data_IF_356903065100
#
_entry.id   IF_356903065100
#
_cell.length_a   1.000
_cell.length_b   1.000
_cell.length_c   1.000
_cell.angle_alpha   90.00
_cell.angle_beta   90.00
_cell.angle_gamma   90.00
#
_symmetry.space_group_name_H-M   'P 1'
#
loop_
_entity.id
_entity.type
_entity.pdbx_description
1 polymer ?
#
# COMPACT_ATOMS: atom_id res chain seq x y z
N UNK A 1 10.75 14.84 -8.62
CA UNK A 1 9.11 14.89 -9.69
C UNK A 1 8.34 14.80 -7.94
N UNK A 2 7.96 16.01 -7.49
CA UNK A 2 7.05 16.43 -6.83
C UNK A 2 5.44 16.69 -7.13
N UNK A 3 5.08 16.18 -8.12
CA UNK A 3 4.09 16.66 -9.20
C UNK A 3 2.67 16.38 -9.07
N UNK A 4 2.43 15.71 -7.84
CA UNK A 4 1.29 15.12 -7.20
C UNK A 4 0.90 14.09 -8.04
N UNK A 5 -0.45 14.20 -8.63
CA UNK A 5 -1.13 13.81 -9.73
C UNK A 5 -0.73 13.46 -10.93
N UNK A 6 -0.15 14.20 -11.42
CA UNK A 6 0.94 14.60 -12.63
C UNK A 6 2.25 13.93 -12.71
N UNK A 7 2.40 13.40 -11.51
CA UNK A 7 3.51 12.98 -11.04
C UNK A 7 4.32 11.53 -12.08
N UNK A 8 3.27 10.44 -12.43
CA UNK A 8 2.87 9.13 -12.94
C UNK A 8 3.51 9.80 -14.91
N UNK A 9 2.75 10.38 -15.35
CA UNK A 9 2.94 11.16 -16.86
C UNK A 9 3.97 11.92 -16.78
N UNK A 10 4.76 12.58 -15.70
CA UNK A 10 5.38 13.56 -15.49
C UNK A 10 6.87 12.46 -16.17
N UNK A 11 7.15 11.37 -15.19
CA UNK A 11 8.44 10.57 -14.74
C UNK A 11 8.27 9.66 -16.10
N UNK A 12 7.12 9.25 -16.67
CA UNK A 12 6.79 8.79 -17.84
C UNK A 12 8.14 8.92 -19.33
N UNK A 13 8.04 10.87 -19.43
CA UNK A 13 8.60 11.02 -20.62
C UNK A 13 10.19 10.93 -20.19
N UNK A 14 10.41 10.31 -18.97
CA UNK A 14 11.95 10.47 -18.69
C UNK A 14 12.36 8.96 -18.25
N UNK A 15 11.07 7.48 -18.71
CA UNK A 15 11.40 6.06 -18.24
C UNK A 15 11.66 6.06 -16.81
N UNK A 16 10.28 6.69 -16.33
CA UNK A 16 10.67 6.60 -14.82
C UNK A 16 9.36 5.92 -14.33
N UNK A 17 8.87 4.80 -13.66
CA UNK A 17 8.21 4.34 -13.59
C UNK A 17 7.27 4.90 -11.77
N UNK A 18 6.53 5.60 -11.92
CA UNK A 18 5.54 6.05 -10.72
C UNK A 18 4.46 5.54 -10.52
N UNK A 19 3.65 4.45 -10.17
CA UNK A 19 2.77 3.80 -10.19
C UNK A 19 1.42 4.48 -8.94
N UNK A 20 0.72 5.08 -9.87
CA UNK A 20 -0.16 6.40 -8.94
C UNK A 20 -1.40 5.74 -9.72
N UNK A 21 -2.44 6.30 -9.07
CA UNK A 21 -4.01 6.28 -10.06
C UNK A 21 -4.64 7.79 -9.00
N UNK A 22 -5.39 8.40 -9.88
CA UNK A 22 -6.23 9.58 -9.40
C UNK A 22 -7.46 8.95 -9.52
N UNK A 23 -8.07 9.13 -7.38
CA UNK A 23 -9.25 8.94 -7.58
C UNK A 23 -10.24 10.45 -7.31
N UNK A 24 -11.46 10.46 -7.49
CA UNK A 24 -12.10 11.73 -7.26
C UNK A 24 -12.59 11.19 -5.62
N UNK A 25 -12.57 12.24 -4.73
CA UNK A 25 -12.63 12.42 -3.74
C UNK A 25 -13.51 13.52 -2.68
N UNK A 26 -14.56 13.38 -2.03
CA UNK A 26 -15.63 14.53 -1.92
C UNK A 26 -15.48 14.39 -0.16
N UNK A 27 -15.86 15.88 -0.40
CA UNK A 27 -16.04 16.29 1.38
C UNK A 27 -17.34 17.28 1.80
N UNK A 28 -17.79 17.70 2.28
CA UNK A 28 -19.20 18.32 2.61
C UNK A 28 -18.44 19.36 3.88
N UNK A 29 -19.10 20.74 3.25
CA UNK A 29 -18.64 21.85 4.24
C UNK A 29 -20.65 22.00 4.75
N UNK A 30 -20.21 22.17 6.11
CA UNK A 30 -21.71 22.74 6.57
C UNK A 30 -21.93 24.39 6.70
N UNK A 31 -22.99 24.61 6.80
CA UNK A 31 -22.99 26.09 7.45
C UNK A 31 -22.81 25.96 9.01
N UNK A 32 -22.83 26.81 9.28
CA UNK A 32 -22.35 27.28 10.95
C UNK A 32 -23.38 26.33 11.68
N UNK A 33 -23.36 25.81 12.90
CA UNK A 33 -24.47 24.63 13.53
C UNK A 33 -24.38 25.26 14.90
N UNK A 34 -25.66 25.12 15.82
CA UNK A 34 -26.08 25.51 16.97
C UNK A 34 -25.07 24.53 17.78
N UNK A 35 -24.20 24.32 18.65
CA UNK A 35 -23.06 23.65 19.67
C UNK A 35 -21.98 22.91 18.90
N UNK A 36 -21.94 23.73 17.71
CA UNK A 36 -20.18 23.09 17.39
C UNK A 36 -19.58 24.38 17.75
N UNK A 37 -18.15 23.98 18.52
CA UNK A 37 -17.24 24.81 19.19
C UNK A 37 -16.43 24.75 18.18
N UNK A 38 -15.29 26.08 18.45
CA UNK A 38 -14.46 25.52 17.78
C UNK A 38 -12.86 24.85 18.53
N UNK A 39 -13.31 24.45 19.90
CA UNK A 39 -12.62 23.27 20.15
C UNK A 39 -13.01 21.94 19.97
N UNK A 40 -14.01 21.84 19.47
CA UNK A 40 -14.11 20.21 19.01
C UNK A 40 -13.11 19.17 18.41
N UNK A 41 -12.55 18.44 19.08
CA UNK A 41 -11.76 17.21 18.48
C UNK A 41 -12.12 17.16 17.22
N UNK A 42 -10.88 16.69 16.02
CA UNK A 42 -11.40 15.90 14.74
C UNK A 42 -11.84 14.39 15.51
N UNK A 43 -12.82 13.81 14.38
CA UNK A 43 -13.66 12.30 14.77
C UNK A 43 -13.35 11.70 13.69
N UNK A 44 -12.65 10.31 13.60
CA UNK A 44 -13.34 9.54 13.20
C UNK A 44 -13.66 8.14 13.13
N UNK A 45 -14.85 7.87 12.50
CA UNK A 45 -15.51 6.32 12.92
C UNK A 45 -15.11 5.32 11.77
N UNK A 46 -14.57 4.62 11.61
CA UNK A 46 -13.25 3.54 10.96
C UNK A 46 -15.09 2.62 10.55
N UNK A 47 -16.13 2.54 11.38
CA UNK A 47 -17.02 1.53 11.19
C UNK A 47 -17.89 2.05 9.81
N UNK A 48 -18.10 3.17 9.90
CA UNK A 48 -18.89 4.40 9.28
C UNK A 48 -18.28 4.63 8.08
N UNK A 49 -16.72 4.95 7.94
CA UNK A 49 -15.88 5.39 6.97
C UNK A 49 -16.28 6.48 7.13
N UNK A 50 -16.17 7.69 7.88
CA UNK A 50 -16.05 9.00 7.85
C UNK A 50 -15.45 9.93 9.07
N UNK A 51 -15.22 10.36 8.48
CA UNK A 51 -14.73 12.08 9.78
C UNK A 51 -15.49 13.56 9.51
N UNK A 52 -14.94 13.68 10.64
CA UNK A 52 -15.44 15.19 10.87
C UNK A 52 -14.05 15.93 11.42
N UNK A 53 -14.50 17.09 11.31
CA UNK A 53 -13.58 17.99 11.82
C UNK A 53 -14.62 19.68 11.73
N UNK A 54 -14.21 20.36 13.15
CA UNK A 54 -14.82 21.83 13.14
C UNK A 54 -14.34 22.84 11.92
N UNK A 55 -14.92 23.49 11.44
CA UNK A 55 -14.51 24.59 10.48
C UNK A 55 -15.66 25.78 10.29
N UNK A 56 -14.88 26.63 11.38
CA UNK A 56 -15.66 28.23 11.38
C UNK A 56 -17.05 27.98 11.71
N UNK A 57 -17.41 27.19 12.98
CA UNK A 57 -18.73 27.12 13.54
C UNK A 57 -19.73 25.84 12.38
N UNK A 58 -18.99 25.60 11.48
CA UNK A 58 -19.66 23.99 11.08
C UNK A 58 -19.35 23.17 11.02
N UNK A 59 -19.47 21.96 10.17
CA UNK A 59 -18.60 20.70 9.98
C UNK A 59 -18.28 20.71 8.67
N UNK A 60 -16.45 20.11 8.26
CA UNK A 60 -16.01 19.71 7.50
C UNK A 60 -16.54 18.01 7.95
N UNK A 61 -17.19 17.46 6.69
CA UNK A 61 -17.41 15.90 6.59
C UNK A 61 -16.49 15.05 5.40
N UNK A 62 -16.29 14.61 5.51
CA UNK A 62 -16.15 12.98 4.31
C UNK A 62 -16.12 12.07 4.61
N UNK A 63 -15.68 10.91 3.75
CA UNK A 63 -15.42 9.41 4.12
C UNK A 63 -13.96 9.12 2.93
N UNK A 64 -13.90 7.74 2.99
CA UNK A 64 -13.43 6.71 1.93
C UNK A 64 -14.56 5.59 1.93
N UNK A 65 -15.54 5.63 0.39
CA UNK A 65 -16.73 4.76 -0.23
C UNK A 65 -15.66 3.53 -0.30
N UNK A 66 -16.57 2.68 -0.63
CA UNK A 66 -15.57 1.06 -0.53
C UNK A 66 -15.95 1.33 -2.41
N UNK A 67 -16.60 2.08 -2.93
CA UNK A 67 -16.86 2.31 -4.25
C UNK A 67 -15.95 3.00 -5.56
N UNK A 68 -14.77 3.47 -5.45
CA UNK A 68 -14.11 4.65 -5.57
C UNK A 68 -14.54 5.27 -6.85
N UNK A 69 -14.39 5.82 -7.70
CA UNK A 69 -14.44 6.75 -9.13
C UNK A 69 -13.02 7.04 -9.13
N UNK A 70 -12.41 6.62 -10.18
CA UNK A 70 -11.27 6.86 -10.82
C UNK A 70 -11.06 7.98 -11.94
N UNK A 71 -10.35 8.51 -11.45
CA UNK A 71 -10.13 9.95 -12.72
C UNK A 71 -8.81 9.89 -13.31
N UNK A 72 -9.37 10.56 -14.55
CA UNK A 72 -7.93 10.38 -15.51
C UNK A 72 -6.94 9.58 -15.58
N UNK A 73 -7.43 8.23 -15.59
CA UNK A 73 -6.86 6.81 -15.40
C UNK A 73 -5.59 6.82 -16.86
N UNK A 74 -6.17 7.29 -17.86
CA UNK A 74 -5.01 7.23 -18.68
C UNK A 74 -3.62 8.11 -18.50
N UNK A 75 -4.40 9.65 -18.56
CA UNK A 75 -3.63 10.89 -18.08
C UNK A 75 -4.38 11.83 -17.88
N UNK A 76 -3.95 13.06 -16.71
CA UNK A 76 -4.45 14.28 -16.50
C UNK A 76 -4.74 14.79 -17.33
N UNK A 77 -6.00 15.44 -18.00
CA UNK A 77 -5.90 16.33 -19.09
C UNK A 77 -4.97 17.71 -18.88
N UNK A 78 -4.68 18.20 -20.23
CA UNK A 78 -3.30 18.95 -20.41
C UNK A 78 -3.91 20.33 -19.51
N UNK A 79 -5.29 20.60 -19.59
CA UNK A 79 -6.04 21.98 -19.31
C UNK A 79 -6.56 21.50 -17.51
N UNK A 80 -6.48 20.79 -17.22
CA UNK A 80 -7.13 20.76 -15.90
C UNK A 80 -5.63 21.28 -15.13
N UNK A 81 -5.99 22.57 -14.83
CA UNK A 81 -5.40 22.74 -13.72
C UNK A 81 -6.29 23.84 -12.87
N UNK A 82 -6.05 24.57 -11.36
CA UNK A 82 -6.77 25.41 -10.64
C UNK A 82 -8.03 24.84 -10.31
N UNK A 83 -8.53 23.81 -11.00
CA UNK A 83 -10.00 23.40 -10.59
C UNK A 83 -10.12 22.21 -9.78
N UNK A 84 -11.46 21.64 -9.71
CA UNK A 84 -12.19 21.08 -8.91
C UNK A 84 -12.79 20.25 -9.76
N UNK A 85 -13.48 18.86 -9.85
CA UNK A 85 -14.50 18.40 -10.43
C UNK A 85 -15.71 18.98 -9.89
N UNK A 86 -16.90 18.44 -11.06
CA UNK A 86 -18.01 18.54 -10.73
C UNK A 86 -18.53 17.82 -9.52
N UNK A 87 -19.28 18.34 -8.47
CA UNK A 87 -19.51 17.99 -6.97
C UNK A 87 -20.58 16.40 -7.45
N UNK A 88 -20.66 15.05 -6.97
CA UNK A 88 -21.44 13.94 -7.46
C UNK A 88 -22.30 13.46 -5.41
N UNK A 89 -23.32 14.17 -5.68
CA UNK A 89 -23.95 14.05 -4.61
C UNK A 89 -24.65 12.53 -4.86
N UNK A 90 -25.06 11.86 -5.61
CA UNK A 90 -25.08 10.83 -5.60
C UNK A 90 -24.58 9.89 -5.02
N UNK A 91 -23.17 9.73 -5.81
CA UNK A 91 -22.03 8.94 -4.91
C UNK A 91 -21.76 9.03 -3.68
N UNK A 92 -21.42 10.67 -2.73
CA UNK A 92 -22.19 10.99 -1.97
C UNK A 92 -22.99 10.76 -0.49
N UNK A 93 -23.80 10.00 -1.31
CA UNK A 93 -25.25 9.90 -0.22
C UNK A 93 -24.76 8.45 0.56
N UNK A 94 -23.80 7.29 0.39
CA UNK A 94 -23.66 6.71 0.84
C UNK A 94 -22.87 6.62 2.49
N UNK A 95 -21.78 8.05 2.07
CA UNK A 95 -21.03 8.98 3.01
C UNK A 95 -21.80 9.64 3.61
N UNK A 96 -22.73 10.28 3.58
CA UNK A 96 -23.88 11.13 4.06
C UNK A 96 -24.46 10.47 5.05
N UNK A 97 -25.12 9.38 4.45
CA UNK A 97 -26.51 8.94 5.41
C UNK A 97 -25.17 7.82 6.39
N UNK A 98 -24.02 7.25 6.25
CA UNK A 98 -23.20 6.95 7.50
C UNK A 98 -22.80 8.63 8.15
N UNK A 99 -22.73 8.79 7.90
CA UNK A 99 -22.76 10.41 8.85
C UNK A 99 -23.79 11.10 9.51
N UNK A 100 -25.31 11.16 8.75
CA UNK A 100 -26.03 11.03 9.65
C UNK A 100 -26.69 10.47 10.81
N UNK A 101 -26.13 8.58 10.83
CA UNK A 101 -26.30 8.05 11.84
C UNK A 101 -25.49 8.14 12.48
N UNK A 102 -23.98 9.10 12.95
CA UNK A 102 -23.16 9.32 13.55
C UNK A 102 -23.49 10.82 14.07
N UNK A 103 -23.96 11.34 13.49
CA UNK A 103 -23.93 12.93 13.92
C UNK A 103 -25.80 13.49 13.57
N UNK A 104 -26.48 13.22 14.04
CA UNK A 104 -27.81 13.13 13.82
C UNK A 104 -28.12 15.18 14.18
N UNK A 105 -27.43 15.75 13.98
CA UNK A 105 -27.72 17.11 14.08
C UNK A 105 -27.70 17.89 12.60
N UNK A 106 -26.91 16.67 11.64
CA UNK A 106 -26.92 17.27 9.79
C UNK A 106 -28.28 17.01 9.60
N UNK A 107 -29.15 16.23 10.07
CA UNK A 107 -30.53 16.46 9.66
C UNK A 107 -30.89 17.88 9.07
N UNK A 108 -30.50 19.08 9.93
CA UNK A 108 -31.22 20.16 9.93
C UNK A 108 -29.97 21.33 9.43
N UNK A 109 -28.57 20.51 9.18
CA UNK A 109 -27.70 21.26 8.90
C UNK A 109 -27.69 21.99 7.34
N UNK A 110 -27.70 23.46 7.42
CA UNK A 110 -27.49 23.87 5.65
C UNK A 110 -25.85 23.40 4.78
N UNK A 111 -25.91 22.97 4.14
CA UNK A 111 -24.84 22.52 3.16
C UNK A 111 -24.47 24.03 2.16
N UNK A 112 -23.37 24.41 3.04
CA UNK A 112 -22.57 25.18 2.17
C UNK A 112 -21.75 24.90 0.88
N UNK A 113 -20.89 23.90 0.95
CA UNK A 113 -20.37 22.78 -0.41
C UNK A 113 -20.45 21.83 -0.23
N UNK A 114 -20.41 20.86 -1.17
CA UNK A 114 -19.96 19.75 -1.34
C UNK A 114 -18.69 19.81 -2.78
N UNK A 115 -17.03 19.54 -1.95
CA UNK A 115 -15.60 19.54 -3.10
C UNK A 115 -15.83 18.47 -3.27
N UNK A 116 -15.08 18.05 -4.53
CA UNK A 116 -14.54 17.32 -5.45
C UNK A 116 -13.63 17.35 -6.02
N UNK A 117 -12.46 16.55 -5.24
CA UNK A 117 -11.19 17.34 -6.02
C UNK A 117 -10.60 15.94 -6.10
N UNK A 118 -9.57 15.58 -7.09
CA UNK A 118 -8.86 14.24 -7.93
C UNK A 118 -7.77 14.19 -6.86
N UNK A 119 -7.48 13.25 -6.16
CA UNK A 119 -6.28 12.91 -5.09
C UNK A 119 -5.66 11.46 -5.68
N UNK A 120 -4.50 11.46 -5.61
CA UNK A 120 -3.86 10.50 -6.12
C UNK A 120 -3.04 9.47 -4.85
N UNK A 121 -3.52 7.75 -5.28
CA UNK A 121 -3.30 6.77 -5.03
C UNK A 121 -2.25 6.00 -5.50
N UNK A 122 -1.73 5.08 -4.24
CA UNK A 122 -0.70 3.82 -4.97
C UNK A 122 -1.24 2.49 -4.57
N UNK A 123 -0.61 1.58 -5.25
CA UNK A 123 -1.23 0.27 -5.11
C UNK A 123 -1.14 -0.22 -3.37
N UNK A 124 -0.29 0.32 -2.65
CA UNK A 124 -0.19 -0.34 -1.27
C UNK A 124 -0.78 0.55 -0.23
N UNK A 125 -0.99 1.95 -0.65
CA UNK A 125 -1.89 3.04 0.11
C UNK A 125 -0.31 3.48 0.95
N UNK A 126 0.76 3.27 0.52
CA UNK A 126 1.79 4.60 1.34
C UNK A 126 2.35 5.43 0.56
N UNK A 127 2.63 6.55 0.58
CA UNK A 127 3.46 7.19 -0.73
C UNK A 127 4.71 7.18 -1.32
N UNK A 128 5.21 7.79 -2.09
CA UNK A 128 6.65 6.92 -2.64
C UNK A 128 7.23 8.75 -2.51
N UNK A 129 8.59 8.21 -2.06
CA UNK A 129 9.72 9.06 -2.11
C UNK A 129 10.99 8.59 -2.05
N UNK A 130 12.15 9.27 -2.43
CA UNK A 130 13.70 8.34 -2.92
C UNK A 130 13.61 8.78 -4.38
N UNK A 131 14.90 8.01 -4.44
CA UNK A 131 15.92 7.70 -5.91
C UNK A 131 15.09 6.74 -6.30
N UNK A 132 14.87 7.20 -7.93
CA UNK A 132 14.11 6.27 -8.92
C UNK A 132 15.03 5.26 -9.33
N UNK A 133 14.71 3.34 -9.13
CA UNK A 133 15.67 2.78 -9.90
C UNK A 133 16.65 2.94 -11.37
N UNK A 134 15.38 3.35 -11.80
CA UNK A 134 15.82 3.60 -13.79
C UNK A 134 16.20 4.95 -13.79
N UNK A 135 16.67 5.87 -13.19
CA UNK A 135 17.48 7.14 -13.56
C UNK A 135 17.81 7.64 -12.24
N UNK A 136 19.30 7.64 -12.34
CA UNK A 136 19.67 7.88 -11.41
C UNK A 136 19.64 9.72 -11.03
N UNK A 137 20.09 10.08 -9.83
CA UNK A 137 19.68 11.33 -10.27
C UNK A 137 18.34 11.97 -9.93
N UNK A 138 17.24 11.07 -10.22
CA UNK A 138 16.04 11.24 -10.25
C UNK A 138 14.82 11.10 -9.31
N UNK A 139 14.57 11.77 -8.18
CA UNK A 139 13.71 11.59 -7.26
C UNK A 139 12.07 12.17 -6.83
N UNK A 140 11.91 11.47 -6.51
CA UNK A 140 10.61 11.30 -6.17
C UNK A 140 10.24 11.67 -4.67
N UNK A 141 8.85 12.31 -4.51
CA UNK A 141 7.96 12.72 -3.57
C UNK A 141 6.38 12.94 -4.28
N UNK A 142 5.71 11.76 -4.20
CA UNK A 142 4.22 11.76 -4.59
C UNK A 142 3.37 10.43 -4.07
N UNK A 143 2.15 10.26 -4.34
CA UNK A 143 1.47 9.73 -4.55
C UNK A 143 0.83 9.80 -3.10
N UNK A 144 0.54 10.47 -2.42
CA UNK A 144 0.76 10.94 -0.81
C UNK A 144 -0.60 10.19 0.05
N UNK A 145 -1.90 9.52 -0.83
CA UNK A 145 -2.91 8.86 -0.62
C UNK A 145 -3.84 9.80 0.75
N UNK A 146 -3.90 10.87 0.49
CA UNK A 146 -4.75 11.83 1.59
C UNK A 146 -3.81 12.48 2.42
N UNK A 147 -2.67 11.94 2.94
CA UNK A 147 -1.95 12.47 3.88
C UNK A 147 -0.61 13.52 3.65
N UNK A 148 -0.93 14.16 2.38
CA UNK A 148 0.14 15.41 2.23
C UNK A 148 0.70 16.54 2.88
N UNK A 149 -0.42 16.63 3.85
CA UNK A 149 -0.62 17.85 4.45
C UNK A 149 0.50 17.31 6.04
N UNK A 150 -0.09 15.90 6.11
CA UNK A 150 0.82 15.66 7.67
C UNK A 150 1.83 15.38 7.12
N UNK A 151 2.49 14.19 6.28
CA UNK A 151 3.43 13.82 5.61
C UNK A 151 4.36 14.34 4.78
N UNK A 152 4.09 15.87 4.65
CA UNK A 152 5.05 16.58 3.62
C UNK A 152 6.22 17.23 4.08
N UNK A 153 6.07 17.83 5.59
CA UNK A 153 7.33 18.50 6.17
C UNK A 153 8.35 17.53 5.98
N UNK A 154 7.75 15.87 7.31
CA UNK A 154 9.02 15.26 7.02
C UNK A 154 9.49 14.21 5.94
N UNK A 155 8.36 13.28 4.79
CA UNK A 155 9.12 13.48 3.87
C UNK A 155 9.52 14.37 2.94
N UNK A 156 9.64 15.52 3.21
CA UNK A 156 10.30 16.69 2.20
C UNK A 156 11.66 16.87 2.97
N UNK A 157 12.06 16.53 4.33
CA UNK A 157 13.68 16.48 5.14
C UNK A 157 14.05 14.85 4.89
N UNK A 158 13.26 14.29 5.25
CA UNK A 158 14.04 12.82 4.60
C UNK A 158 14.38 12.45 3.01
N UNK A 159 13.82 13.44 2.30
CA UNK A 159 14.39 13.26 1.05
C UNK A 159 15.38 14.53 0.46
N UNK A 160 15.56 15.29 0.96
CA UNK A 160 16.24 16.54 1.15
C UNK A 160 17.65 16.00 1.82
N UNK A 161 17.18 15.23 3.01
CA UNK A 161 18.75 14.82 3.27
C UNK A 161 19.15 13.66 2.29
N UNK A 162 18.18 12.92 2.02
CA UNK A 162 18.70 11.71 1.23
C UNK A 162 19.56 12.22 -0.05
N UNK A 163 18.99 12.93 -0.94
CA UNK A 163 19.65 13.94 -2.25
C UNK A 163 21.06 13.98 -1.95
N UNK A 164 21.06 15.33 -0.31
CA UNK A 164 22.49 15.52 0.10
C UNK A 164 23.63 14.71 0.06
N UNK A 165 23.12 13.48 0.56
CA UNK A 165 24.12 12.46 1.17
C UNK A 165 24.15 11.39 0.23
N UNK A 166 22.79 11.10 -0.61
CA UNK A 166 23.13 10.20 -1.45
C UNK A 166 22.58 9.06 -1.14
N UNK A 167 21.97 8.87 0.35
CA UNK A 167 21.81 7.94 1.01
C UNK A 167 20.31 8.06 1.76
N UNK A 168 19.39 7.25 2.35
CA UNK A 168 18.20 7.64 2.96
C UNK A 168 18.81 7.82 4.49
N UNK A 169 18.43 8.63 5.46
CA UNK A 169 18.98 9.22 6.08
C UNK A 169 18.27 7.71 7.34
N UNK A 170 17.34 7.38 7.39
CA UNK A 170 17.35 6.00 8.18
C UNK A 170 16.39 4.97 7.08
N UNK A 171 15.90 3.87 8.19
CA UNK A 171 15.08 2.93 7.01
C UNK A 171 13.58 3.26 6.42
N UNK A 172 13.85 4.00 5.08
CA UNK A 172 12.66 4.28 4.66
C UNK A 172 11.94 3.28 3.98
N UNK A 173 11.98 2.03 3.96
CA UNK A 173 11.58 0.81 2.91
C UNK A 173 10.17 0.77 2.65
N UNK A 174 9.26 1.39 3.50
CA UNK A 174 7.79 0.95 3.25
C UNK A 174 6.74 2.37 2.29
N UNK A 175 8.46 3.07 1.88
CA UNK A 175 7.67 4.71 1.19
C UNK A 175 8.88 4.47 0.35
N UNK A 176 9.66 3.76 0.10
CA UNK A 176 10.89 3.65 -0.83
C UNK A 176 10.44 3.67 -2.22
N UNK A 177 10.43 4.20 -3.37
CA UNK A 177 10.35 4.29 -4.81
C UNK A 177 10.65 2.94 -5.52
N UNK A 178 11.56 2.58 -4.47
CA UNK A 178 12.36 1.02 -5.15
C UNK A 178 11.22 -0.12 -4.82
N UNK A 179 10.31 -0.09 -3.59
CA UNK A 179 9.78 -1.24 -3.50
C UNK A 179 8.77 -1.59 -4.32
N UNK A 180 8.57 -0.76 -5.34
CA UNK A 180 8.25 -1.03 -6.82
C UNK A 180 8.74 -2.16 -7.29
N UNK A 181 8.20 -3.15 -7.68
CA UNK A 181 8.79 -3.78 -9.14
C UNK A 181 7.87 -4.29 -10.61
N UNK A 182 8.18 -5.08 -11.32
CA UNK A 182 8.09 -5.22 -12.64
C UNK A 182 6.03 -5.40 -12.76
N UNK A 183 5.32 -5.59 -11.36
CA UNK A 183 3.75 -5.82 -11.67
C UNK A 183 3.65 -4.49 -11.56
N UNK A 184 4.00 -3.30 -11.07
CA UNK A 184 3.55 -1.64 -10.42
C UNK A 184 4.03 -1.24 -12.05
N UNK A 185 4.74 -1.80 -13.20
CA UNK A 185 4.55 -1.48 -14.26
C UNK A 185 3.51 -1.49 -14.67
N UNK A 186 2.77 -2.49 -14.67
CA UNK A 186 1.24 -2.69 -15.56
C UNK A 186 0.22 -2.28 -14.86
N UNK A 187 -0.42 -0.96 -15.74
CA UNK A 187 -1.26 -0.21 -15.53
C UNK A 187 -2.74 -0.13 -15.03
N UNK A 188 -3.35 -1.58 -15.88
CA UNK A 188 -4.03 -2.43 -15.79
C UNK A 188 -3.94 -2.69 -14.09
N UNK A 189 -2.96 -3.89 -13.43
CA UNK A 189 -2.76 -4.01 -12.48
C UNK A 189 -2.72 -3.07 -11.19
N UNK A 190 -2.07 -2.16 -11.61
CA UNK A 190 -1.90 -0.80 -10.64
C UNK A 190 -3.21 0.13 -10.49
N UNK A 191 -4.22 -0.01 -11.74
CA UNK A 191 -5.65 0.63 -11.23
C UNK A 191 -6.41 -0.82 -10.25
N UNK A 192 -6.23 -1.86 -10.52
CA UNK A 192 -7.15 -2.77 -9.45
C UNK A 192 -6.47 -3.01 -8.30
N UNK A 193 -5.58 -2.75 -8.17
CA UNK A 193 -4.82 -2.20 -6.62
C UNK A 193 -5.07 -1.93 -6.27
N UNK A 194 -4.44 -0.56 -7.00
CA UNK A 194 -5.14 1.14 -5.92
C UNK A 194 -6.48 1.39 -5.89
N UNK A 195 -7.49 0.50 -6.08
CA UNK A 195 -9.16 0.21 -5.77
C UNK A 195 -9.05 -0.20 -4.92
N UNK A 196 -8.76 -1.25 -4.97
CA UNK A 196 -8.80 -1.92 -3.43
C UNK A 196 -8.05 -1.20 -2.22
N UNK A 197 -6.98 -0.64 -2.59
CA UNK A 197 -6.44 0.36 -1.08
C UNK A 197 -6.98 1.45 -1.19
N UNK A 198 -7.51 1.88 -2.07
CA UNK A 198 -8.47 3.22 -1.34
C UNK A 198 -9.73 2.79 -1.03
N UNK A 199 -10.70 1.56 -1.56
CA UNK A 199 -11.62 1.45 -0.81
C UNK A 199 -11.72 0.23 0.64
N UNK A 200 -9.98 0.22 0.89
CA UNK A 200 -10.10 -0.39 1.99
C UNK A 200 -8.95 0.60 2.98
N UNK A 201 -9.02 1.87 2.74
CA UNK A 201 -7.91 2.58 3.24
C UNK A 201 -9.16 3.90 4.50
N UNK A 202 -10.00 3.65 5.02
CA UNK A 202 -10.65 3.51 6.27
C UNK A 202 -10.95 2.49 6.73
N UNK A 203 -10.92 0.93 6.23
CA UNK A 203 -11.53 -0.16 7.21
C UNK A 203 -10.61 -0.31 7.94
N UNK A 204 -11.09 -1.07 9.16
CA UNK A 204 -10.13 -1.48 9.64
C UNK A 204 -9.58 -3.07 8.89
N UNK A 205 -8.80 -2.99 9.64
CA UNK A 205 -7.89 -4.27 8.65
C UNK A 205 -8.10 -5.76 9.15
N UNK A 206 -8.69 -6.97 9.00
CA UNK A 206 -8.67 -7.87 9.51
C UNK A 206 -6.76 -8.55 9.91
N UNK A 207 -7.04 -9.30 10.87
CA UNK A 207 -5.07 -10.45 11.36
C UNK A 207 -5.13 -10.59 9.86
N UNK A 208 -4.11 -10.60 9.51
CA UNK A 208 -3.43 -11.40 8.25
C UNK A 208 -4.11 -11.39 6.94
N UNK A 209 -5.23 -10.17 6.97
CA UNK A 209 -5.58 -9.92 5.77
C UNK A 209 -4.95 -9.39 4.67
N UNK A 210 -4.89 -9.84 3.71
CA UNK A 210 -3.74 -9.45 2.09
C UNK A 210 -4.68 -9.40 1.15
N UNK A 211 -4.19 -8.45 -0.03
CA UNK A 211 -5.02 -7.96 -0.79
C UNK A 211 -5.11 -9.06 -1.67
N UNK A 212 -6.91 -8.75 -2.62
CA UNK A 212 -7.65 -10.33 -3.47
C UNK A 212 -7.45 -9.44 -4.98
N UNK A 213 -7.15 -7.90 -5.24
CA UNK A 213 -7.09 -7.75 -6.82
C UNK A 213 -5.82 -7.76 -7.43
N UNK A 214 -5.85 -7.91 -8.62
CA UNK A 214 -4.40 -7.95 -9.66
C UNK A 214 -4.09 -8.91 -9.74
N UNK A 215 -4.83 -10.28 -9.03
CA UNK A 215 -4.36 -11.56 -8.98
C UNK A 215 -4.98 -12.85 -9.80
N UNK A 216 -4.21 -13.68 -9.92
CA UNK A 216 -2.34 -13.90 -9.83
C UNK A 216 -1.74 -13.26 -10.67
N UNK A 217 -0.52 -12.69 -10.37
CA UNK A 217 0.35 -12.18 -11.56
C UNK A 217 1.04 -12.71 -11.41
N UNK A 218 2.44 -13.03 -10.84
CA UNK A 218 3.08 -13.87 -11.01
C UNK A 218 3.13 -15.18 -10.24
N UNK A 219 3.55 -16.42 -10.80
CA UNK A 219 3.27 -17.51 -10.65
C UNK A 219 4.33 -18.90 -10.27
N UNK A 220 4.53 -19.47 -9.44
CA UNK A 220 5.83 -20.43 -9.43
C UNK A 220 5.91 -21.63 -10.68
N UNK A 221 6.60 -22.13 -11.10
CA UNK A 221 6.41 -23.40 -12.03
C UNK A 221 5.44 -24.28 -11.49
N UNK A 222 5.57 -24.54 -10.28
CA UNK A 222 5.03 -25.73 -9.62
C UNK A 222 3.12 -25.23 -9.20
N UNK A 223 2.86 -23.55 -9.29
CA UNK A 223 1.65 -23.13 -8.95
C UNK A 223 0.33 -24.32 -9.45
N UNK A 224 0.31 -24.86 -10.23
CA UNK A 224 -0.78 -25.72 -10.76
C UNK A 224 -1.48 -26.71 -9.69
N UNK A 225 0.56 -27.47 -9.38
CA UNK A 225 0.40 -28.27 -8.38
C UNK A 225 -0.14 -28.30 -7.34
N UNK A 226 0.57 -26.97 -6.50
CA UNK A 226 0.02 -26.53 -5.15
C UNK A 226 -1.36 -26.23 -4.96
N UNK A 227 -2.14 -25.67 -6.38
CA UNK A 227 -3.29 -25.27 -6.70
C UNK A 227 -4.35 -26.58 -6.45
N UNK A 228 -3.82 -27.57 -7.13
CA UNK A 228 -4.62 -29.22 -7.22
C UNK A 228 -4.20 -29.79 -5.87
N UNK A 229 -3.49 -29.28 -4.96
CA UNK A 229 -3.39 -29.83 -3.91
C UNK A 229 -3.82 -28.84 -2.84
N UNK A 230 -4.86 -27.92 -3.46
CA UNK A 230 -5.88 -27.32 -2.19
C UNK A 230 -5.40 -26.24 -1.76
N UNK A 231 -4.16 -25.89 -2.15
CA UNK A 231 -3.58 -24.35 -1.37
C UNK A 231 -4.13 -23.39 -1.42
N UNK A 232 -4.78 -22.56 -0.09
CA UNK A 232 -4.85 -21.60 0.00
C UNK A 232 -4.04 -20.19 -0.27
N UNK A 233 -4.06 -19.53 -1.52
CA UNK A 233 -2.88 -18.75 -1.62
C UNK A 233 -3.07 -17.33 -1.38
N UNK A 234 -1.79 -16.83 -0.48
CA UNK A 234 -1.64 -14.98 -0.84
C UNK A 234 -0.81 -14.93 -1.61
N UNK A 235 -0.43 -13.23 -1.42
CA UNK A 235 -0.01 -12.37 -1.90
C UNK A 235 1.50 -11.87 -1.92
N UNK A 236 2.66 -11.90 -2.34
CA UNK A 236 3.50 -10.83 -2.04
C UNK A 236 4.80 -10.81 -2.85
N UNK A 237 4.76 -9.02 -3.10
CA UNK A 237 5.25 -9.03 -4.47
C UNK A 237 5.08 -9.20 -5.68
N UNK A 238 3.52 -9.33 -5.86
CA UNK A 238 3.04 -9.89 -7.36
C UNK A 238 3.18 -11.70 -6.85
N UNK A 239 3.67 -12.17 -6.90
CA UNK A 239 4.31 -13.82 -6.15
C UNK A 239 3.12 -14.15 -5.62
N UNK A 240 2.13 -15.43 -6.11
CA UNK A 240 1.28 -16.01 -5.15
C UNK A 240 2.34 -17.23 -4.74
N UNK A 241 1.57 -17.21 -3.52
CA UNK A 241 2.61 -18.31 -1.99
C UNK A 241 1.43 -18.97 -1.43
N UNK A 242 1.78 -20.08 -1.71
CA UNK A 242 0.44 -20.81 -0.88
C UNK A 242 0.95 -20.59 0.57
N UNK A 243 0.00 -19.97 1.38
CA UNK A 243 -0.45 -19.97 2.96
C UNK A 243 -0.48 -21.05 3.80
N UNK A 244 -1.85 -21.70 3.51
CA UNK A 244 -2.26 -23.28 4.01
C UNK A 244 -2.60 -24.03 2.84
N UNK A 245 -2.22 -25.49 2.79
CA UNK A 245 -3.27 -26.45 2.00
C UNK A 245 -4.81 -26.87 2.66
N UNK A 246 -6.14 -26.49 2.37
CA UNK A 246 -7.33 -27.16 2.78
C UNK A 246 -7.10 -28.69 2.91
N UNK A 247 -7.49 -29.41 3.64
CA UNK A 247 -8.37 -30.80 3.51
C UNK A 247 -9.32 -30.76 2.32
N UNK A 248 -9.67 -31.55 1.99
CA UNK A 248 -10.49 -32.17 0.56
C UNK A 248 -12.17 -31.58 1.06
N UNK A 249 -12.33 -31.54 2.67
CA UNK A 249 -13.46 -30.82 2.67
C UNK A 249 -14.03 -29.50 3.48
N UNK A 250 -12.74 -28.76 2.93
CA UNK A 250 -12.67 -27.10 3.81
C UNK A 250 -12.14 -26.53 1.83
N UNK A 251 -12.88 -25.63 1.61
CA UNK A 251 -12.57 -24.76 0.76
C UNK A 251 -11.05 -23.99 1.18
N UNK A 252 -10.12 -23.79 0.25
CA UNK A 252 -9.26 -22.84 0.03
C UNK A 252 -9.12 -21.44 0.21
N UNK A 253 -9.79 -21.11 1.05
CA UNK A 253 -10.29 -19.38 1.39
C UNK A 253 -9.88 -19.15 2.92
N UNK A 254 -9.23 -18.22 2.99
CA UNK A 254 -9.17 -17.49 4.21
C UNK A 254 -10.34 -16.41 4.66
N UNK A 255 -11.01 -17.35 6.04
CA UNK A 255 -11.91 -16.59 6.80
C UNK A 255 -11.18 -15.81 7.87
N UNK A 256 -11.53 -14.05 7.64
CA UNK A 256 -10.84 -13.26 8.61
C UNK A 256 -11.73 -13.42 9.48
N UNK A 257 -10.85 -12.87 10.56
CA UNK A 257 -11.73 -12.55 11.86
C UNK A 257 -10.40 -12.38 13.19
N UNK A 258 -10.99 -11.70 14.09
CA UNK A 258 -9.96 -11.30 15.29
C UNK A 258 -10.13 -12.59 16.48
N UNK A 259 -10.89 -13.56 16.48
CA UNK A 259 -10.38 -14.97 17.09
C UNK A 259 -9.47 -15.40 15.96
N UNK A 260 -9.50 -17.42 16.04
CA UNK A 260 -8.59 -17.84 15.97
C UNK A 260 -9.21 -18.00 14.16
N UNK A 261 -8.57 -17.99 12.81
CA UNK A 261 -8.88 -17.90 12.06
C UNK A 261 -9.00 -19.37 11.43
N UNK A 262 -9.85 -19.84 10.27
CA UNK A 262 -10.35 -20.92 9.65
C UNK A 262 -8.80 -22.05 9.59
N UNK A 263 -7.91 -21.53 9.43
CA UNK A 263 -6.65 -22.60 8.90
C UNK A 263 -5.93 -22.48 10.02
N UNK A 264 -6.18 -22.07 11.29
CA UNK A 264 -5.19 -22.05 12.16
C UNK A 264 -5.08 -23.34 13.28
N UNK A 265 -5.86 -24.45 13.07
CA UNK A 265 -5.58 -25.98 13.21
C UNK A 265 -5.03 -26.37 12.24
N UNK A 266 -5.05 -26.25 11.40
CA UNK A 266 -4.84 -26.86 9.48
C UNK A 266 -3.33 -26.99 9.73
N UNK A 267 -3.08 -25.31 9.82
CA UNK A 267 -1.31 -24.95 9.74
C UNK A 267 -0.59 -25.34 10.89
N UNK A 268 -1.08 -25.75 11.88
CA UNK A 268 -0.90 -26.45 13.42
C UNK A 268 0.17 -27.43 13.10
N UNK A 269 -0.89 -28.62 11.94
CA UNK A 269 -1.35 -29.96 12.05
C UNK A 269 0.73 -29.80 10.91
N UNK A 270 0.16 -28.57 9.68
CA UNK A 270 1.58 -28.56 9.05
C UNK A 270 2.78 -28.56 9.44
N UNK A 271 2.71 -27.91 10.84
CA UNK A 271 3.94 -27.05 11.38
C UNK A 271 4.62 -28.39 12.12
N UNK A 272 3.87 -29.31 12.86
CA UNK A 272 4.17 -30.69 13.32
C UNK A 272 4.44 -31.59 12.29
N UNK A 273 3.75 -31.89 11.05
CA UNK A 273 4.56 -32.55 10.41
C UNK A 273 5.94 -31.87 9.69
N UNK A 274 6.25 -31.03 9.35
CA UNK A 274 7.71 -29.87 9.07
C UNK A 274 8.48 -30.36 10.30
N UNK A 275 8.40 -30.84 11.90
CA UNK A 275 9.24 -31.17 12.66
C UNK A 275 9.04 -32.86 12.76
N UNK A 276 8.35 -33.60 12.33
CA UNK A 276 8.00 -34.88 12.39
C UNK A 276 8.12 -35.79 10.99
N UNK A 277 8.48 -35.23 10.06
CA UNK A 277 8.54 -35.57 8.93
C UNK A 277 9.05 -35.11 7.94
N UNK A 278 8.99 -35.39 6.37
CA UNK A 278 9.76 -34.34 5.82
C UNK A 278 8.47 -33.17 4.86
N UNK A 279 9.00 -32.31 4.57
CA UNK A 279 7.80 -30.96 3.69
C UNK A 279 8.83 -30.60 2.29
N UNK A 280 8.02 -30.10 1.98
CA UNK A 280 8.62 -29.49 0.27
C UNK A 280 8.11 -28.11 0.52
N UNK A 281 8.81 -26.74 0.47
CA UNK A 281 8.84 -25.71 0.55
C UNK A 281 8.89 -25.05 -0.98
N UNK A 282 7.60 -23.94 -1.52
CA UNK A 282 8.12 -23.53 -2.76
C UNK A 282 8.95 -22.04 -2.53
N UNK A 283 10.01 -21.99 -2.24
CA UNK A 283 10.54 -20.95 -2.33
C UNK A 283 11.01 -19.55 -3.74
N UNK A 284 10.17 -20.36 -5.25
CA UNK A 284 10.20 -19.07 -6.28
C UNK A 284 10.36 -18.32 -6.24
N UNK A 285 9.53 -17.51 -5.18
CA UNK A 285 9.02 -16.09 -5.01
C UNK A 285 10.56 -15.60 -4.43
N UNK A 286 11.51 -16.27 -3.59
CA UNK A 286 12.55 -15.79 -3.23
C UNK A 286 13.49 -15.54 -4.29
N UNK A 287 14.39 -14.55 -4.39
CA UNK A 287 15.60 -13.83 -5.01
C UNK A 287 16.55 -14.81 -4.81
N UNK A 288 17.26 -15.30 -5.95
CA UNK A 288 18.92 -15.79 -6.04
C UNK A 288 19.61 -15.21 -6.79
N UNK A 289 20.76 -15.16 -6.20
CA UNK A 289 21.68 -14.33 -6.91
C UNK A 289 23.03 -14.94 -6.68
N UNK A 290 23.72 -15.12 -7.66
CA UNK A 290 25.29 -15.64 -7.48
C UNK A 290 26.15 -14.41 -8.04
N UNK A 291 27.45 -15.02 -7.14
CA UNK A 291 28.15 -13.45 -6.78
C UNK A 291 30.14 -14.55 -6.74
N UNK A 292 30.19 -13.87 -8.02
CA UNK A 292 31.72 -14.56 -8.42
C UNK A 292 32.58 -13.61 -8.49
N UNK A 293 33.85 -14.02 -8.64
CA UNK A 293 35.18 -13.67 -8.92
C UNK A 293 35.98 -13.20 -7.77
N UNK A 294 37.46 -13.01 -8.00
CA UNK A 294 38.33 -13.09 -7.06
C UNK A 294 38.48 -12.40 -5.62
N UNK A 295 37.19 -11.50 -5.67
CA UNK A 295 36.99 -10.58 -4.27
C UNK A 295 35.18 -11.24 -3.71
N UNK A 296 35.01 -11.96 -4.50
CA UNK A 296 33.65 -12.25 -4.01
C UNK A 296 33.09 -12.56 -2.36
N UNK A 297 34.77 -13.30 -2.10
CA UNK A 297 34.46 -13.84 -0.24
C UNK A 297 34.66 -12.20 0.64
N UNK A 298 35.06 -11.72 0.18
CA UNK A 298 35.61 -10.32 1.16
C UNK A 298 34.61 -9.20 1.04
N UNK A 299 33.62 -9.30 -0.29
CA UNK A 299 32.89 -8.42 -0.30
C UNK A 299 31.24 -9.40 0.31
N UNK A 300 31.09 -10.75 0.69
CA UNK A 300 30.20 -11.33 1.52
C UNK A 300 30.52 -10.93 2.78
N UNK A 301 31.78 -11.18 3.33
CA UNK A 301 32.47 -11.29 4.51
C UNK A 301 32.19 -9.43 5.20
N UNK A 302 32.17 -8.43 4.13
CA UNK A 302 31.83 -7.50 4.75
C UNK A 302 30.20 -6.98 4.59
N UNK A 303 29.56 -7.29 3.87
CA UNK A 303 27.99 -7.07 3.81
C UNK A 303 27.11 -8.06 4.85
N UNK A 304 27.89 -9.32 4.69
CA UNK A 304 26.63 -10.27 5.61
C UNK A 304 26.87 -10.09 7.28
N UNK A 305 26.40 -10.38 8.19
CA UNK A 305 26.45 -10.10 9.63
C UNK A 305 27.52 -11.49 10.28
N UNK A 306 27.09 -12.36 9.48
CA UNK A 306 27.76 -13.67 9.95
C UNK A 306 28.71 -13.87 9.49
N UNK A 307 29.88 -15.08 9.20
CA UNK A 307 31.02 -15.42 9.01
C UNK A 307 31.17 -15.90 7.85
N UNK A 308 31.12 -15.90 6.44
CA UNK A 308 31.15 -16.36 5.31
C UNK A 308 31.98 -17.45 4.56
N UNK A 309 33.33 -17.06 5.29
CA UNK A 309 34.46 -17.90 5.25
C UNK A 309 34.09 -19.56 5.94
N UNK A 310 33.69 -20.29 5.23
CA UNK A 310 33.43 -21.47 5.84
C UNK A 310 33.63 -22.92 3.95
N UNK A 311 33.72 -24.02 4.16
CA UNK A 311 34.01 -24.89 3.94
C UNK A 311 32.92 -25.21 2.60
N UNK A 312 33.64 -25.30 1.34
CA UNK A 312 32.46 -25.37 -0.24
C UNK A 312 31.34 -26.57 0.29
N UNK A 313 30.24 -25.59 0.22
CA UNK A 313 28.63 -26.71 0.49
C UNK A 313 27.89 -26.77 1.78
N UNK A 314 29.05 -25.35 2.12
CA UNK A 314 28.24 -25.03 3.42
C UNK A 314 26.95 -24.15 3.52
N UNK A 315 25.58 -24.15 4.34
CA UNK A 315 24.73 -22.81 3.98
C UNK A 315 24.56 -22.34 5.29
N UNK A 316 24.96 -21.33 4.76
CA UNK A 316 25.44 -20.28 6.09
C UNK A 316 23.98 -18.87 6.18
N UNK A 317 22.86 -19.23 7.51
CA UNK A 317 22.42 -18.34 7.35
C UNK A 317 23.00 -16.69 8.16
N UNK A 318 22.36 -15.92 7.53
CA UNK A 318 23.05 -14.10 7.58
C UNK A 318 21.94 -13.11 7.48
N UNK A 319 22.38 -11.74 7.88
CA UNK A 319 21.65 -10.82 7.32
C UNK A 319 22.57 -9.82 6.59
N UNK A 320 22.23 -9.14 5.55
CA UNK A 320 22.92 -8.00 5.13
C UNK A 320 22.31 -6.73 6.23
N UNK A 321 23.09 -6.22 6.34
CA UNK A 321 23.07 -5.07 7.18
C UNK A 321 22.81 -3.36 6.63
N UNK A 322 22.64 -2.49 6.65
CA UNK A 322 23.06 -0.94 6.21
C UNK A 322 23.74 -0.39 6.72
N UNK A 323 24.49 0.55 6.06
CA UNK A 323 25.08 1.46 7.12
C UNK A 323 24.99 1.90 8.55
N UNK A 324 23.63 2.03 8.85
CA UNK A 324 23.03 2.08 10.38
C UNK A 324 22.46 0.48 10.99
N UNK A 325 23.28 -0.44 10.75
CA UNK A 325 23.18 -1.47 11.44
C UNK A 325 21.80 -2.14 11.30
N UNK A 326 20.55 -1.78 10.28
CA UNK A 326 19.50 -2.19 10.24
C UNK A 326 19.48 -3.00 8.87
N UNK A 327 18.22 -4.41 9.39
CA UNK A 327 18.66 -5.28 8.52
C UNK A 327 17.87 -4.84 6.72
N UNK A 328 18.66 -4.74 6.03
CA UNK A 328 18.73 -5.11 4.91
C UNK A 328 18.02 -6.10 3.79
N UNK A 329 18.21 -7.08 4.27
CA UNK A 329 18.03 -8.45 3.64
C UNK A 329 18.39 -9.64 4.48
#
# INVERSE_FOLDING_TARGET
CCCGQWSRQFAETVGVNVPLVSFQHQYLVTEPMEGVESNLPTLRDPDRLIYFKEEVGGLVMGGYEPNPISWAEESVPEDFHFSLLESDYDHFEEIMTNALGRVPLLETAGIKELINGPESFTPDGNFIIGESPELKNFYVGAGFNAYGIAAGGGAGMALAEWVANGQPPYDLWPVDIRRFGKPHQDLEWVRKRTYEAYAKHYTMAWPYEEHSSGRPFQQSPIYKTLKNANACFGEKLGWERPNWFAPNSVEPVDQYTFDRQNWFEIVGDEVKATRETAVLVDQTSFAKFEISGPQALDALEYICSNNINKEVGSTIYTQMLNSHGGIGV
#
